data_IF_162469529077
#
_entry.id   IF_162469529077
#
_cell.length_a   1.000
_cell.length_b   1.000
_cell.length_c   1.000
_cell.angle_alpha   90.00
_cell.angle_beta   90.00
_cell.angle_gamma   90.00
#
_symmetry.space_group_name_H-M   'P 1'
#
loop_
_entity.id
_entity.type
_entity.pdbx_description
1 polymer ?
#
# COMPACT_ATOMS: atom_id res chain seq x y z
N UNK A 1 18.04 6.29 11.24
CA UNK A 1 17.96 5.56 10.02
C UNK A 1 18.35 6.96 8.68
N UNK A 2 18.86 6.29 7.73
CA UNK A 2 19.54 7.44 6.73
C UNK A 2 18.17 7.48 5.51
N UNK A 3 17.58 8.99 5.92
CA UNK A 3 17.03 9.56 4.69
C UNK A 3 16.72 8.78 3.46
N UNK A 4 18.12 8.06 3.30
CA UNK A 4 18.68 7.93 1.32
C UNK A 4 18.77 6.43 1.53
N UNK A 5 17.73 5.59 1.97
CA UNK A 5 18.06 4.21 2.31
C UNK A 5 18.24 3.57 0.86
N UNK A 6 18.84 2.67 0.93
CA UNK A 6 19.62 1.76 -0.43
C UNK A 6 20.04 2.73 -1.57
N UNK A 7 20.60 3.91 -1.22
CA UNK A 7 21.76 4.70 -2.03
C UNK A 7 23.03 4.80 -1.31
N UNK A 8 24.08 4.56 -1.86
CA UNK A 8 25.42 4.47 -1.83
C UNK A 8 26.07 5.42 -2.89
N UNK A 9 27.44 5.37 -2.54
CA UNK A 9 28.47 6.41 -3.02
C UNK A 9 27.95 7.43 -3.93
N UNK A 10 28.38 7.40 -5.23
CA UNK A 10 28.30 9.07 -6.06
C UNK A 10 26.42 9.18 -5.96
N UNK A 11 25.42 8.44 -5.88
CA UNK A 11 24.11 8.76 -6.29
C UNK A 11 23.69 9.03 -4.80
N UNK A 12 24.39 8.70 -3.53
CA UNK A 12 24.36 9.28 -2.29
C UNK A 12 25.02 10.64 -1.94
N UNK A 13 26.38 10.88 -2.30
CA UNK A 13 26.91 12.03 -2.06
C UNK A 13 26.24 12.98 -2.83
N UNK A 14 25.85 12.74 -4.57
CA UNK A 14 25.36 13.56 -5.06
C UNK A 14 23.57 14.01 -4.61
N UNK A 15 22.92 13.23 -4.24
CA UNK A 15 21.87 13.38 -3.11
C UNK A 15 21.86 14.12 -1.94
N UNK A 16 22.84 14.19 -1.57
CA UNK A 16 23.23 14.65 -0.26
C UNK A 16 23.69 16.40 -0.35
N UNK A 17 24.31 16.35 -1.39
CA UNK A 17 24.85 17.56 -2.21
C UNK A 17 23.85 18.48 -2.47
N UNK A 18 22.28 17.97 -3.07
CA UNK A 18 21.43 18.72 -3.15
C UNK A 18 20.29 18.79 -2.50
N UNK A 19 20.64 18.22 -0.99
CA UNK A 19 19.53 18.13 0.40
C UNK A 19 18.28 17.47 -0.45
N UNK A 20 18.50 16.63 -0.84
CA UNK A 20 17.25 15.76 -1.70
C UNK A 20 17.05 14.58 -0.79
N UNK A 21 15.70 14.10 -0.18
CA UNK A 21 15.13 12.94 0.81
C UNK A 21 14.69 11.61 -0.32
N UNK A 22 14.40 10.99 0.05
CA UNK A 22 13.03 9.41 -0.37
C UNK A 22 12.25 10.34 -0.03
N UNK A 23 11.30 10.69 -0.58
CA UNK A 23 9.86 11.14 -0.93
C UNK A 23 9.53 12.55 -1.60
N UNK A 24 10.70 13.10 -1.45
CA UNK A 24 11.25 14.52 -1.48
C UNK A 24 10.58 14.50 -3.02
N UNK A 25 9.04 15.15 -4.20
CA UNK A 25 9.25 15.77 -5.00
C UNK A 25 10.46 16.08 -5.81
N UNK A 26 11.01 15.62 -6.46
CA UNK A 26 11.90 16.75 -7.56
C UNK A 26 11.85 16.17 -9.02
N UNK A 27 12.40 17.96 -9.37
CA UNK A 27 13.12 17.99 -11.07
C UNK A 27 13.87 17.55 -11.54
N UNK A 28 14.28 16.53 -12.09
CA UNK A 28 15.62 16.06 -12.62
C UNK A 28 15.57 16.69 -14.32
N UNK A 29 16.93 17.68 -14.17
CA UNK A 29 17.25 18.40 -15.53
C UNK A 29 18.01 17.36 -16.47
N UNK A 30 17.72 16.47 -17.04
CA UNK A 30 18.86 15.92 -17.94
C UNK A 30 18.94 16.43 -19.55
N UNK A 31 18.80 15.55 -20.58
CA UNK A 31 18.20 15.93 -21.73
C UNK A 31 16.93 15.98 -22.20
N UNK A 32 16.09 15.21 -21.19
CA UNK A 32 14.83 15.10 -20.98
C UNK A 32 14.36 15.87 -19.36
N UNK A 33 13.40 16.75 -19.45
CA UNK A 33 13.22 17.17 -17.91
C UNK A 33 12.27 15.95 -17.29
N UNK A 34 12.29 15.50 -15.87
CA UNK A 34 11.62 14.40 -15.45
C UNK A 34 11.03 15.09 -14.00
N UNK A 35 9.82 14.71 -13.76
CA UNK A 35 9.01 15.42 -12.53
C UNK A 35 8.21 14.17 -11.70
N UNK A 36 9.07 13.58 -10.53
CA UNK A 36 8.82 12.55 -9.69
C UNK A 36 8.69 12.70 -8.51
N UNK A 37 8.73 11.02 -7.49
CA UNK A 37 8.65 11.27 -6.34
C UNK A 37 10.27 10.59 -6.02
N UNK A 38 11.17 10.42 -5.35
CA UNK A 38 12.52 10.39 -4.99
C UNK A 38 11.86 8.71 -4.36
N UNK A 39 12.39 7.96 -5.03
CA UNK A 39 12.43 6.37 -4.66
C UNK A 39 12.97 5.96 -3.72
N UNK A 40 13.39 5.11 -2.53
CA UNK A 40 14.11 4.15 -2.46
C UNK A 40 15.03 3.56 -3.88
N UNK A 41 16.08 2.65 -3.17
CA UNK A 41 17.03 1.69 -3.54
C UNK A 41 17.18 0.38 -3.15
N UNK A 42 16.75 -0.31 -3.58
CA UNK A 42 17.34 -1.93 -3.19
C UNK A 42 19.30 -1.81 -2.54
N UNK A 43 19.63 -2.18 -1.27
CA UNK A 43 20.80 -2.61 -1.10
C UNK A 43 22.03 -3.04 -2.02
N UNK A 44 21.58 -4.00 -2.61
CA UNK A 44 22.19 -4.76 -3.74
C UNK A 44 22.72 -4.13 -4.83
N UNK A 45 21.69 -2.46 -5.05
CA UNK A 45 21.79 -1.79 -6.48
C UNK A 45 23.17 -0.92 -6.44
N UNK A 46 23.23 -0.55 -7.80
CA UNK A 46 24.60 0.20 -8.31
C UNK A 46 24.71 1.52 -7.42
N UNK A 47 25.62 2.34 -7.61
CA UNK A 47 25.72 3.78 -7.26
C UNK A 47 25.45 4.96 -8.22
N UNK A 48 25.37 4.47 -9.18
CA UNK A 48 25.06 5.12 -10.55
C UNK A 48 23.68 5.65 -10.79
N UNK A 49 22.55 5.21 -10.18
CA UNK A 49 21.16 5.66 -10.45
C UNK A 49 20.64 6.39 -9.76
N UNK A 50 19.45 7.32 -10.13
CA UNK A 50 18.22 8.07 -8.83
C UNK A 50 16.85 7.19 -9.78
N UNK A 51 16.14 6.88 -8.56
CA UNK A 51 14.78 6.30 -9.37
C UNK A 51 13.68 7.10 -8.99
N UNK A 52 13.15 7.53 -9.56
CA UNK A 52 11.98 8.39 -9.86
C UNK A 52 10.50 7.79 -9.76
N UNK A 53 9.73 7.79 -9.11
CA UNK A 53 8.24 7.44 -9.68
C UNK A 53 7.80 8.45 -10.36
N UNK A 54 7.42 8.65 -11.07
CA UNK A 54 6.08 9.30 -12.27
C UNK A 54 5.58 9.37 -11.77
N UNK A 55 4.33 10.76 -11.99
CA UNK A 55 3.09 11.18 -12.48
C UNK A 55 2.07 9.53 -12.52
N UNK A 56 2.39 9.24 -13.84
CA UNK A 56 2.10 8.12 -14.58
C UNK A 56 1.59 7.19 -13.98
N UNK A 57 2.41 6.74 -12.95
CA UNK A 57 3.07 5.98 -11.39
C UNK A 57 3.84 4.58 -11.78
N UNK A 58 4.35 4.73 -13.24
CA UNK A 58 6.08 4.23 -13.12
C UNK A 58 6.85 4.79 -12.92
N UNK A 59 7.75 3.63 -12.25
CA UNK A 59 9.35 3.92 -11.76
C UNK A 59 10.33 4.54 -12.84
N UNK A 60 11.10 5.19 -13.08
CA UNK A 60 12.53 5.20 -13.82
C UNK A 60 13.56 5.52 -13.36
N UNK A 61 14.64 5.00 -13.78
CA UNK A 61 16.01 5.04 -13.49
C UNK A 61 16.54 5.86 -13.94
N UNK A 62 17.12 7.04 -13.24
CA UNK A 62 17.84 8.04 -14.46
C UNK A 62 19.51 7.62 -14.04
N UNK A 63 20.57 7.77 -15.11
CA UNK A 63 21.90 7.38 -14.50
C UNK A 63 22.42 8.70 -14.55
N UNK A 64 23.41 9.01 -13.58
CA UNK A 64 23.90 10.31 -12.88
C UNK A 64 24.75 10.58 -13.96
N UNK A 65 25.34 10.02 -14.82
CA UNK A 65 26.32 10.76 -15.80
C UNK A 65 25.09 11.65 -17.24
N UNK A 66 24.21 11.40 -16.95
CA UNK A 66 22.50 11.72 -17.69
C UNK A 66 22.43 13.12 -16.95
N UNK A 67 22.53 13.20 -15.78
CA UNK A 67 21.79 14.04 -14.67
C UNK A 67 22.75 15.78 -14.68
N UNK A 68 22.04 16.90 -15.49
CA UNK A 68 22.87 18.11 -15.11
C UNK A 68 22.79 19.26 -14.18
N UNK A 69 21.06 18.96 -13.50
CA UNK A 69 20.91 19.34 -12.52
C UNK A 69 19.59 18.66 -11.72
N UNK A 70 19.35 18.46 -10.43
CA UNK A 70 18.32 18.20 -9.80
C UNK A 70 17.39 19.60 -8.50
N UNK A 71 16.40 19.70 -8.85
CA UNK A 71 15.86 20.45 -8.36
C UNK A 71 14.81 20.00 -7.36
N UNK A 72 14.50 20.32 -5.92
CA UNK A 72 13.86 20.22 -5.18
C UNK A 72 12.50 20.51 -5.44
N UNK A 73 11.41 20.07 -5.54
CA UNK A 73 9.98 21.07 -5.50
C UNK A 73 9.19 21.01 -4.11
N UNK A 74 9.09 19.62 -3.15
CA UNK A 74 8.34 19.80 -2.01
C UNK A 74 9.25 18.78 -1.67
N UNK A 75 9.07 19.05 -0.46
CA UNK A 75 8.90 17.33 0.27
C UNK A 75 7.55 17.40 1.18
N UNK A 76 7.66 15.79 1.24
CA UNK A 76 6.14 15.41 1.58
C UNK A 76 5.97 16.49 3.27
N UNK A 77 4.53 16.73 2.74
CA UNK A 77 4.46 17.43 4.37
C UNK A 77 3.91 16.14 5.08
N UNK A 78 4.52 16.37 6.50
CA UNK A 78 4.18 15.59 7.70
C UNK A 78 2.99 15.47 7.51
N UNK A 79 2.48 14.12 7.03
CA UNK A 79 0.98 13.68 6.81
C UNK A 79 0.58 13.50 8.65
N UNK A 80 0.72 14.62 9.46
CA UNK A 80 -0.14 13.99 10.59
C UNK A 80 -1.72 13.27 10.54
N UNK A 81 -1.28 12.55 10.84
CA UNK A 81 -3.00 11.75 10.64
C UNK A 81 -3.83 12.43 10.95
N UNK A 82 -4.25 13.56 10.67
CA UNK A 82 -5.72 13.75 10.98
C UNK A 82 -6.42 12.37 10.85
N UNK A 83 -6.74 11.73 11.84
CA UNK A 83 -8.11 11.19 12.04
C UNK A 83 -9.26 11.80 11.83
N UNK A 84 -9.33 12.05 10.12
CA UNK A 84 -10.98 12.46 9.79
C UNK A 84 -11.86 11.47 10.15
N UNK A 85 -12.10 11.32 11.61
CA UNK A 85 -13.13 10.75 12.24
C UNK A 85 -14.13 11.20 11.42
N UNK A 86 -14.73 10.59 10.14
CA UNK A 86 -16.00 11.19 9.64
C UNK A 86 -17.16 10.56 10.42
N UNK A 87 -18.06 11.27 10.34
CA UNK A 87 -19.54 10.62 11.68
C UNK A 87 -19.86 9.67 11.05
N UNK A 88 -19.59 8.50 11.43
CA UNK A 88 -20.22 7.10 10.96
C UNK A 88 -22.16 7.38 10.54
N UNK A 89 -22.65 7.34 9.38
CA UNK A 89 -23.57 7.48 8.98
C UNK A 89 -24.70 6.15 9.09
N UNK A 90 -25.11 6.04 10.44
CA UNK A 90 -25.81 4.63 10.78
C UNK A 90 -27.03 3.96 10.03
N UNK A 91 -27.28 4.63 9.06
CA UNK A 91 -28.39 4.56 7.58
C UNK A 91 -27.66 3.81 6.51
N UNK A 92 -26.56 3.91 6.67
CA UNK A 92 -25.28 2.83 5.53
C UNK A 92 -25.17 1.87 6.06
N UNK A 93 -25.02 0.52 5.28
CA UNK A 93 -25.11 -0.84 5.50
C UNK A 93 -23.52 -0.92 6.58
N UNK A 94 -23.19 -1.57 6.99
CA UNK A 94 -21.63 -1.93 7.70
C UNK A 94 -20.96 -3.04 7.15
N UNK A 95 -19.37 -2.88 6.61
CA UNK A 95 -19.12 -4.05 5.77
C UNK A 95 -17.50 -3.86 6.85
N UNK A 96 -17.31 -5.10 7.12
CA UNK A 96 -15.98 -5.25 7.22
C UNK A 96 -14.80 -5.62 6.20
N UNK A 97 -13.26 -4.65 6.32
CA UNK A 97 -12.37 -5.26 5.25
C UNK A 97 -11.45 -6.04 6.14
N UNK A 98 -11.68 -7.17 5.67
CA UNK A 98 -10.64 -8.17 6.24
C UNK A 98 -9.20 -8.52 5.17
N UNK A 99 -7.96 -7.88 5.85
CA UNK A 99 -6.71 -7.87 5.12
C UNK A 99 -6.07 -9.14 5.35
N UNK A 100 -5.31 -9.92 4.54
CA UNK A 100 -4.65 -11.16 4.73
C UNK A 100 -3.09 -10.60 4.11
N UNK A 101 -3.12 -9.49 3.50
CA UNK A 101 -1.52 -8.96 2.65
C UNK A 101 -1.92 -8.71 1.40
N UNK A 102 -0.76 -8.88 0.79
CA UNK A 102 -0.62 -8.72 -0.86
C UNK A 102 -0.60 -7.15 -1.01
N UNK A 103 -0.11 -6.94 -2.34
CA UNK A 103 -0.10 -5.56 -2.62
C UNK A 103 -0.96 -4.52 -2.77
N UNK A 104 -2.35 -5.39 -2.45
CA UNK A 104 -3.66 -3.86 -2.36
C UNK A 104 -3.59 -3.83 -0.66
N UNK A 105 -3.23 -4.55 -0.18
CA UNK A 105 -3.41 -4.17 1.55
C UNK A 105 -2.10 -3.53 2.21
N UNK A 106 -0.77 -3.18 1.35
CA UNK A 106 0.59 -2.53 1.45
C UNK A 106 0.20 -1.09 1.00
N UNK A 107 0.88 -0.31 2.16
CA UNK A 107 1.10 1.08 2.12
C UNK A 107 2.73 1.19 1.93
N UNK A 108 3.47 1.86 0.64
CA UNK A 108 4.49 2.03 0.74
C UNK A 108 4.74 2.93 1.38
N UNK A 109 5.61 3.23 2.61
CA UNK A 109 6.17 4.45 3.18
C UNK A 109 7.25 4.80 2.66
N UNK A 110 7.00 6.26 1.66
CA UNK A 110 7.92 6.36 0.60
C UNK A 110 9.19 7.27 0.65
N UNK A 111 9.38 7.27 2.53
CA UNK A 111 10.25 8.08 3.73
C UNK A 111 11.09 6.80 3.48
N UNK A 112 10.62 5.77 4.19
CA UNK A 112 11.38 4.49 4.80
C UNK A 112 11.60 3.46 3.75
N UNK A 113 10.60 3.16 2.97
CA UNK A 113 11.19 2.48 1.45
C UNK A 113 10.46 0.98 2.29
N UNK A 114 9.83 1.17 3.51
CA UNK A 114 8.83 0.05 4.14
C UNK A 114 7.32 -0.14 3.93
N UNK A 115 7.55 -1.22 3.25
CA UNK A 115 6.25 -1.68 2.94
C UNK A 115 5.26 -2.33 4.46
N UNK A 116 4.81 -1.48 4.95
CA UNK A 116 3.60 -1.71 5.79
C UNK A 116 2.66 -2.28 5.36
N UNK A 117 1.74 -3.38 6.11
CA UNK A 117 0.93 -3.65 6.20
C UNK A 117 -0.49 -2.65 6.68
N UNK A 118 -1.08 -2.10 6.09
CA UNK A 118 -2.20 -1.12 6.85
C UNK A 118 -3.09 -0.18 5.65
N UNK A 119 -4.14 -1.28 5.14
CA UNK A 119 -5.14 -0.75 4.68
C UNK A 119 -5.84 -0.57 5.76
N UNK A 120 -5.99 0.39 6.33
CA UNK A 120 -7.36 1.30 7.57
C UNK A 120 -8.28 1.49 6.23
N UNK A 121 -9.17 1.69 7.22
CA UNK A 121 -10.72 2.45 6.96
C UNK A 121 -10.49 3.69 6.21
N UNK A 122 -9.54 4.41 6.85
CA UNK A 122 -9.43 6.00 6.71
C UNK A 122 -8.21 6.08 5.44
N UNK A 123 -7.44 4.46 5.40
CA UNK A 123 -6.84 4.74 3.78
C UNK A 123 -7.40 4.44 2.67
N UNK A 124 -8.45 3.51 2.91
CA UNK A 124 -9.19 3.40 2.17
C UNK A 124 -10.77 4.73 1.56
N UNK A 125 -11.16 5.25 2.59
CA UNK A 125 -11.84 6.55 2.07
C UNK A 125 -10.92 7.31 1.96
N UNK A 126 -9.68 7.84 1.98
CA UNK A 126 -8.99 8.87 1.34
C UNK A 126 -8.73 8.59 -0.02
N UNK A 127 -8.39 7.13 -0.64
CA UNK A 127 -8.07 6.78 -1.64
C UNK A 127 -9.03 6.88 -2.95
N UNK A 128 -10.77 6.05 -2.04
CA UNK A 128 -11.69 5.97 -3.00
C UNK A 128 -12.67 7.06 -1.96
N UNK A 129 -12.84 8.17 -1.97
CA UNK A 129 -13.95 9.34 -0.99
C UNK A 129 -15.41 8.80 -1.15
N UNK A 130 -15.63 8.03 -1.95
CA UNK A 130 -16.94 7.79 -2.64
C UNK A 130 -17.62 6.35 -1.92
N UNK A 131 -17.05 5.64 -1.42
CA UNK A 131 -17.37 4.79 -0.70
C UNK A 131 -17.71 5.43 0.41
N UNK A 132 -17.23 6.21 1.28
CA UNK A 132 -17.84 6.73 2.64
C UNK A 132 -19.25 7.12 2.21
N UNK A 133 -19.98 7.24 0.77
CA UNK A 133 -21.87 7.47 0.26
C UNK A 133 -22.27 6.40 0.38
N UNK A 134 -21.51 4.65 0.57
CA UNK A 134 -22.20 4.09 0.15
C UNK A 134 -22.00 2.76 1.36
N UNK A 135 -21.20 2.86 2.07
CA UNK A 135 -20.83 2.07 2.82
C UNK A 135 -19.68 2.34 4.51
N UNK A 136 -20.37 1.95 5.85
CA UNK A 136 -19.62 2.18 6.69
C UNK A 136 -18.79 1.00 6.82
N UNK A 137 -16.93 1.44 6.90
CA UNK A 137 -15.98 0.26 6.68
C UNK A 137 -15.29 0.24 7.87
N UNK A 138 -15.36 -0.83 8.40
CA UNK A 138 -14.57 -1.29 9.54
C UNK A 138 -13.27 -1.94 9.03
N UNK A 139 -11.97 -1.72 9.01
CA UNK A 139 -10.56 -2.69 8.32
C UNK A 139 -9.83 -3.38 9.49
N UNK A 140 -9.86 -4.54 9.02
CA UNK A 140 -9.19 -5.40 10.21
C UNK A 140 -7.90 -6.00 9.51
N UNK A 141 -7.16 -6.21 9.97
CA UNK A 141 -5.47 -6.85 9.55
C UNK A 141 -5.64 -8.26 10.23
N UNK A 142 -5.87 -9.55 9.64
CA UNK A 142 -5.91 -10.84 9.82
C UNK A 142 -4.23 -11.03 9.91
N UNK A 143 -3.67 -11.39 9.13
CA UNK A 143 -2.31 -11.28 8.93
C UNK A 143 -1.77 -10.44 7.95
N UNK A 144 -0.75 -10.89 7.60
CA UNK A 144 0.10 -9.94 6.08
C UNK A 144 1.35 -11.09 5.69
N UNK A 145 0.87 -11.91 4.58
CA UNK A 145 1.22 -12.62 4.21
C UNK A 145 1.26 -12.42 2.21
N UNK A 146 2.54 -12.50 1.97
CA UNK A 146 2.77 -12.52 0.36
C UNK A 146 1.22 -14.28 0.06
N UNK A 147 0.80 -14.29 -0.80
CA UNK A 147 -0.16 -15.52 -1.39
C UNK A 147 0.31 -16.68 -1.46
N UNK A 148 1.59 -16.23 -2.17
CA UNK A 148 2.04 -17.62 -2.22
C UNK A 148 2.65 -18.09 -1.17
N UNK A 149 2.44 -17.86 -0.10
CA UNK A 149 3.77 -17.79 1.11
C UNK A 149 2.34 -18.57 2.21
N UNK A 150 0.68 -18.33 1.87
CA UNK A 150 -0.28 -18.89 2.02
C UNK A 150 -0.03 -20.17 2.90
N UNK A 151 -0.43 -21.04 4.15
CA UNK A 151 -0.42 -22.44 4.13
C UNK A 151 -1.72 -22.45 4.75
N UNK A 152 -2.19 -23.98 5.38
CA UNK A 152 -3.86 -24.14 5.38
C UNK A 152 -4.24 -23.47 6.65
N UNK A 153 -3.42 -23.05 7.70
CA UNK A 153 -3.75 -22.75 8.81
C UNK A 153 -4.48 -21.33 8.71
N UNK A 154 -3.51 -20.48 7.74
CA UNK A 154 -4.24 -19.13 7.25
C UNK A 154 -5.32 -19.32 6.54
N UNK A 155 -5.54 -20.17 6.00
CA UNK A 155 -7.41 -20.41 5.45
C UNK A 155 -8.37 -20.77 6.28
N UNK A 156 -7.82 -21.33 7.12
CA UNK A 156 -8.60 -21.84 8.24
C UNK A 156 -8.55 -20.42 9.62
N UNK A 157 -7.87 -19.72 9.90
CA UNK A 157 -7.92 -18.94 10.54
C UNK A 157 -8.72 -17.63 10.13
N UNK A 158 -8.53 -17.31 8.57
CA UNK A 158 -9.65 -16.83 7.59
C UNK A 158 -11.12 -17.30 7.94
N UNK A 159 -11.34 -18.46 7.74
CA UNK A 159 -12.36 -19.07 7.86
C UNK A 159 -12.82 -18.87 9.47
N UNK A 160 -12.14 -19.00 10.80
CA UNK A 160 -13.01 -18.96 11.84
C UNK A 160 -13.39 -17.40 12.14
N UNK A 161 -12.50 -16.61 11.14
CA UNK A 161 -12.51 -15.19 11.45
C UNK A 161 -13.96 -14.55 10.90
N UNK A 162 -14.00 -15.23 9.73
CA UNK A 162 -15.19 -14.90 9.17
C UNK A 162 -16.37 -15.40 9.65
N UNK A 163 -16.47 -16.63 10.08
CA UNK A 163 -17.51 -17.09 10.60
C UNK A 163 -18.10 -16.70 12.45
N UNK A 164 -16.54 -15.92 13.14
CA UNK A 164 -16.79 -15.56 13.84
C UNK A 164 -17.39 -14.03 13.97
N UNK A 165 -17.57 -13.95 12.85
CA UNK A 165 -18.37 -12.39 12.76
C UNK A 165 -19.97 -12.00 11.47
N UNK A 166 -19.98 -13.29 10.89
CA UNK A 166 -21.04 -13.38 10.25
C UNK A 166 -22.34 -12.99 10.96
N UNK A 167 -22.43 -13.20 11.97
CA UNK A 167 -23.81 -13.13 13.07
C UNK A 167 -23.76 -12.01 13.64
N UNK A 168 -22.96 -10.78 13.42
CA UNK A 168 -23.13 -9.42 13.62
C UNK A 168 -23.45 -8.55 13.25
N UNK A 169 -23.78 -7.44 13.38
CA UNK A 169 -24.11 -6.14 12.17
C UNK A 169 -23.84 -6.21 10.57
N UNK A 170 -22.48 -6.81 10.02
CA UNK A 170 -22.35 -6.60 9.02
C UNK A 170 -22.74 -6.89 8.27
N UNK A 171 -22.77 -6.28 6.98
CA UNK A 171 -24.06 -6.75 5.82
C UNK A 171 -23.04 -7.59 4.64
N UNK A 172 -21.62 -7.81 4.97
CA UNK A 172 -21.03 -8.19 4.03
C UNK A 172 -19.51 -8.29 4.34
N UNK A 173 -18.47 -8.58 4.20
CA UNK A 173 -17.15 -8.75 4.54
C UNK A 173 -16.14 -8.58 3.22
N UNK A 174 -15.14 -8.15 2.46
CA UNK A 174 -14.46 -7.93 1.76
C UNK A 174 -13.11 -8.50 2.22
N UNK A 175 -12.34 -9.55 1.92
CA UNK A 175 -11.09 -9.99 1.98
C UNK A 175 -10.16 -9.43 0.66
N UNK A 176 -9.63 -8.51 1.17
CA UNK A 176 -8.12 -8.33 0.27
C UNK A 176 -7.07 -9.41 0.47
N UNK A 177 -6.74 -9.83 -0.51
CA UNK A 177 -5.63 -10.55 -0.82
C UNK A 177 -4.74 -10.70 -1.78
N UNK A 178 -3.62 -11.28 -1.94
CA UNK A 178 -2.35 -11.52 -2.77
C UNK A 178 -2.88 -12.24 -4.09
N UNK A 179 -2.95 -11.54 -5.07
CA UNK A 179 -3.65 -12.29 -6.80
C UNK A 179 -3.27 -13.73 -6.68
N UNK A 180 -1.96 -13.84 -6.48
CA UNK A 180 -0.80 -15.32 -7.14
C UNK A 180 -2.24 -16.31 -6.39
N UNK A 181 -2.81 -16.32 -5.30
CA UNK A 181 -3.19 -17.96 -5.23
C UNK A 181 -5.08 -17.72 -4.71
N UNK A 182 -4.98 -16.13 -4.68
CA UNK A 182 -7.03 -15.91 -4.63
C UNK A 182 -7.88 -17.09 -4.63
N UNK A 183 -7.56 -17.64 -6.04
CA UNK A 183 -8.46 -19.00 -6.17
C UNK A 183 -8.80 -19.95 -5.39
N UNK A 184 -7.30 -20.05 -4.70
CA UNK A 184 -7.45 -21.75 -3.89
C UNK A 184 -7.58 -20.96 -2.65
N UNK A 185 -7.48 -19.81 -2.13
CA UNK A 185 -8.41 -19.32 -1.15
C UNK A 185 -9.80 -19.32 -0.85
N UNK A 186 -10.25 -18.58 -1.96
CA UNK A 186 -11.72 -17.76 -2.32
C UNK A 186 -12.64 -19.83 -2.36
N UNK A 187 -11.76 -20.99 -3.09
CA UNK A 187 -12.24 -21.95 -3.50
C UNK A 187 -12.49 -22.58 -2.15
N UNK A 188 -11.24 -22.51 -1.41
CA UNK A 188 -11.27 -23.45 0.36
C UNK A 188 -12.35 -22.64 0.57
N UNK A 189 -12.99 -21.23 1.18
CA UNK A 189 -14.00 -20.58 1.99
C UNK A 189 -14.85 -20.86 1.69
N UNK A 190 -15.50 -21.02 0.18
CA UNK A 190 -16.59 -21.26 -0.71
C UNK A 190 -17.38 -22.93 0.03
N UNK A 191 -16.18 -23.73 0.29
CA UNK A 191 -16.75 -24.88 0.71
C UNK A 191 -16.59 -24.86 2.74
N UNK A 192 -15.73 -24.14 3.53
CA UNK A 192 -15.44 -24.03 4.22
C UNK A 192 -16.71 -23.46 5.16
N UNK A 193 -17.18 -22.34 4.61
CA UNK A 193 -18.39 -21.15 4.73
C UNK A 193 -19.89 -21.62 4.51
N UNK A 194 -19.94 -22.95 3.85
CA UNK A 194 -20.98 -23.13 3.16
C UNK A 194 -22.54 -22.83 4.13
N UNK A 195 -23.37 -21.84 3.59
CA UNK A 195 -24.54 -21.58 4.38
C UNK A 195 -24.57 -20.28 5.10
N UNK A 196 -23.01 -19.88 5.11
CA UNK A 196 -23.02 -18.75 5.27
C UNK A 196 -24.53 -17.29 5.24
N UNK A 197 -25.05 -16.17 5.44
CA UNK A 197 -25.67 -15.48 5.10
C UNK A 197 -25.39 -14.58 4.71
N UNK A 198 -24.53 -13.75 5.09
CA UNK A 198 -23.40 -12.86 3.99
C UNK A 198 -22.87 -12.60 2.90
N UNK A 199 -22.59 -11.80 2.04
CA UNK A 199 -21.74 -12.39 0.92
C UNK A 199 -20.39 -12.30 1.72
N UNK A 200 -19.40 -12.66 1.00
CA UNK A 200 -18.08 -12.48 1.06
C UNK A 200 -17.28 -12.55 -0.32
N UNK A 201 -16.91 -11.22 -0.32
CA UNK A 201 -16.09 -10.88 -1.96
C UNK A 201 -14.79 -11.02 -2.01
N UNK A 202 -13.55 -11.80 -2.43
CA UNK A 202 -12.45 -11.16 -2.51
C UNK A 202 -11.88 -10.70 -3.59
N UNK A 203 -10.66 -9.25 -3.14
CA UNK A 203 -10.55 -8.52 -3.92
C UNK A 203 -9.18 -8.37 -3.81
N UNK A 204 -8.42 -8.06 -5.35
CA UNK A 204 -6.80 -8.25 -5.13
C UNK A 204 -6.04 -7.09 -5.93
#
# INVERSE_FOLDING_TARGET
>A
MSKLKGYKGKSLDYLRAKDVNIGDSIKIISDLTYIGILMPRYETSDDSHIVLKLKSGYNIGIELNEIKDIEKISSPEEVVDKKNVKKTDSSLPKILLLSTGGTIASKVDYRTGAVTPALTASDLNDAVPEIANIANIDAEVLFSEYSENLQPEHWIDTAKKIESVANSNYKGIIVAHGTDTMHYSSAFLSFALSGLKIPVVFVG
#
